data_IF_140633145649
#
_entry.id   IF_140633145649
#
_cell.length_a   1.000
_cell.length_b   1.000
_cell.length_c   1.000
_cell.angle_alpha   90.00
_cell.angle_beta   90.00
_cell.angle_gamma   90.00
#
_symmetry.space_group_name_H-M   'P 1'
#
loop_
_entity.id
_entity.type
_entity.pdbx_description
1 polymer ?
#
# COMPACT_ATOMS: atom_id res chain seq x y z
N UNK A 1 35.16 31.39 -31.69
CA UNK A 1 34.09 30.24 -31.69
C UNK A 1 33.75 28.68 -30.47
N UNK A 2 32.54 29.58 -30.54
CA UNK A 2 32.14 28.49 -29.07
C UNK A 2 31.82 27.33 -29.21
N UNK A 3 32.48 26.42 -28.33
CA UNK A 3 32.65 24.72 -28.59
C UNK A 3 31.62 24.42 -27.61
N UNK A 4 30.59 23.86 -28.43
CA UNK A 4 29.79 23.52 -27.82
C UNK A 4 29.95 22.25 -27.24
N UNK A 5 30.40 21.96 -25.82
CA UNK A 5 30.40 20.98 -24.97
C UNK A 5 29.53 19.85 -24.94
N UNK A 6 29.69 18.97 -25.84
CA UNK A 6 28.00 18.12 -25.40
C UNK A 6 28.30 17.49 -24.26
N UNK A 7 27.50 17.51 -23.37
CA UNK A 7 27.58 16.66 -22.10
C UNK A 7 27.74 15.35 -22.66
N UNK A 8 28.63 14.63 -21.25
CA UNK A 8 28.75 13.13 -21.58
C UNK A 8 27.48 11.99 -21.39
N UNK A 9 27.29 11.21 -22.27
CA UNK A 9 26.45 10.44 -22.71
C UNK A 9 26.03 9.32 -20.84
N UNK A 10 27.05 9.05 -20.68
CA UNK A 10 27.51 8.15 -19.14
C UNK A 10 27.32 9.35 -18.06
N UNK A 11 26.92 10.47 -18.00
CA UNK A 11 26.92 11.34 -17.13
C UNK A 11 25.06 11.81 -16.90
N UNK A 12 24.52 11.47 -18.07
CA UNK A 12 23.26 11.37 -18.63
C UNK A 12 22.38 10.33 -17.98
N UNK A 13 23.20 8.97 -18.29
CA UNK A 13 22.70 7.54 -17.65
C UNK A 13 22.53 7.93 -15.89
N UNK A 14 24.00 8.49 -15.78
CA UNK A 14 23.87 8.51 -14.37
C UNK A 14 22.62 9.28 -13.51
N UNK A 15 22.63 10.41 -14.11
CA UNK A 15 21.42 11.07 -13.89
C UNK A 15 20.28 10.49 -14.00
N UNK A 16 19.74 10.19 -14.77
CA UNK A 16 18.30 9.38 -14.88
C UNK A 16 18.37 8.01 -13.99
N UNK A 17 19.64 7.15 -13.88
CA UNK A 17 19.55 6.58 -12.72
C UNK A 17 19.35 6.97 -11.09
N UNK A 18 19.52 8.07 -10.93
CA UNK A 18 19.39 8.50 -9.68
C UNK A 18 18.04 9.15 -9.39
N UNK A 19 17.87 9.52 -10.44
CA UNK A 19 16.16 10.46 -10.42
C UNK A 19 15.18 8.87 -10.29
N UNK A 20 15.22 7.91 -11.36
CA UNK A 20 14.78 6.44 -11.27
C UNK A 20 14.49 5.92 -9.34
N UNK A 21 16.18 5.91 -8.73
CA UNK A 21 16.03 5.15 -7.57
C UNK A 21 15.06 6.41 -6.68
N UNK A 22 15.29 7.77 -6.56
CA UNK A 22 14.35 8.53 -6.10
C UNK A 22 12.60 8.09 -6.04
N UNK A 23 12.51 8.11 -7.45
CA UNK A 23 10.95 7.52 -8.41
C UNK A 23 10.64 6.30 -6.91
N UNK A 24 11.29 5.20 -7.16
CA UNK A 24 11.43 4.13 -6.39
C UNK A 24 11.12 4.51 -4.58
N UNK A 25 11.94 5.36 -4.41
CA UNK A 25 12.22 5.58 -2.90
C UNK A 25 10.65 5.95 -2.74
N UNK A 26 10.49 7.38 -3.54
CA UNK A 26 8.95 7.82 -2.87
C UNK A 26 7.89 7.02 -3.08
N UNK A 27 7.76 5.72 -3.70
CA UNK A 27 7.08 4.65 -3.70
C UNK A 27 6.98 4.20 -2.88
N UNK A 28 7.84 3.56 -2.53
CA UNK A 28 8.11 2.69 -1.03
C UNK A 28 7.91 3.81 0.40
N UNK A 29 8.12 4.80 0.19
CA UNK A 29 7.65 5.76 1.52
C UNK A 29 5.85 5.37 1.52
N UNK A 30 5.25 5.80 0.29
CA UNK A 30 3.77 5.80 0.33
C UNK A 30 3.43 4.67 1.36
N UNK A 31 4.13 3.62 -0.09
CA UNK A 31 3.58 2.44 0.58
C UNK A 31 3.74 1.77 1.72
N UNK A 32 4.83 2.01 2.82
CA UNK A 32 4.94 1.95 4.00
C UNK A 32 3.81 2.83 5.17
N UNK A 33 3.46 4.01 4.59
CA UNK A 33 2.28 4.33 5.23
C UNK A 33 0.93 3.80 4.90
N UNK A 34 0.67 3.41 3.41
CA UNK A 34 -0.78 2.24 3.21
C UNK A 34 -0.25 1.56 4.10
N UNK A 35 0.56 0.35 4.26
CA UNK A 35 0.67 -0.53 5.09
C UNK A 35 0.76 -0.28 6.49
N UNK A 36 1.22 0.91 7.19
CA UNK A 36 0.66 1.26 8.62
C UNK A 36 -0.57 1.38 8.90
N UNK A 37 -1.01 2.18 7.83
CA UNK A 37 -2.93 1.97 7.93
C UNK A 37 -3.45 0.95 8.21
N UNK A 38 -2.79 -0.01 7.31
CA UNK A 38 -3.71 -1.46 7.21
C UNK A 38 -3.51 -1.76 7.94
N UNK A 39 -2.25 -2.51 8.82
CA UNK A 39 -2.14 -2.78 10.08
C UNK A 39 -2.73 -1.91 10.93
N UNK A 40 -3.06 -0.59 11.51
CA UNK A 40 -3.90 -0.18 12.46
C UNK A 40 -5.29 -0.55 12.19
N UNK A 41 -5.61 -0.34 10.76
CA UNK A 41 -7.11 -1.13 10.80
C UNK A 41 -7.66 -2.43 10.97
N UNK A 42 -6.22 -3.61 10.84
CA UNK A 42 -6.47 -5.01 11.51
C UNK A 42 -6.72 -4.84 12.66
N UNK A 43 -5.89 -4.35 13.22
CA UNK A 43 -5.94 -4.20 15.01
C UNK A 43 -7.27 -3.58 15.63
N UNK A 44 -7.61 -1.96 14.73
CA UNK A 44 -9.12 -2.21 15.48
C UNK A 44 -10.47 -3.39 14.64
N UNK A 45 -10.39 -3.66 13.82
CA UNK A 45 -10.99 -4.67 13.50
C UNK A 45 -11.02 -6.29 14.25
N UNK A 46 -9.94 -6.18 14.64
CA UNK A 46 -9.87 -7.79 15.80
C UNK A 46 -10.70 -7.18 17.04
N UNK A 47 -10.51 -5.88 17.54
CA UNK A 47 -11.06 -5.31 18.94
C UNK A 47 -12.50 -4.85 18.33
N UNK A 48 -13.20 -4.99 17.25
CA UNK A 48 -14.09 -4.84 16.81
C UNK A 48 -15.11 -5.94 17.38
N UNK A 49 -14.33 -7.07 16.79
CA UNK A 49 -15.04 -8.33 16.32
C UNK A 49 -15.11 -9.01 17.93
N UNK A 50 -13.86 -8.25 19.04
CA UNK A 50 -13.44 -8.89 20.47
C UNK A 50 -14.90 -8.64 21.12
N UNK A 51 -15.42 -6.79 21.08
CA UNK A 51 -16.13 -5.82 21.50
C UNK A 51 -17.89 -6.76 20.96
N UNK A 52 -17.76 -7.15 19.86
CA UNK A 52 -19.36 -7.65 19.42
C UNK A 52 -19.44 -9.27 19.82
N UNK A 53 -18.38 -9.57 20.44
CA UNK A 53 -18.48 -11.18 20.64
C UNK A 53 -18.88 -10.91 22.26
N UNK A 54 -18.05 -10.52 23.35
CA UNK A 54 -18.70 -9.59 24.22
C UNK A 54 -19.94 -9.19 24.30
N UNK A 55 -20.87 -8.21 23.43
CA UNK A 55 -22.06 -7.47 23.39
C UNK A 55 -23.13 -8.92 23.14
N UNK A 56 -22.60 -9.94 21.97
CA UNK A 56 -23.59 -11.23 21.90
C UNK A 56 -23.42 -11.74 23.29
N UNK A 57 -22.55 -12.67 24.18
CA UNK A 57 -22.27 -13.37 25.63
C UNK A 57 -23.20 -12.72 27.03
N UNK A 58 -22.99 -11.35 26.53
CA UNK A 58 -23.82 -10.75 27.93
C UNK A 58 -25.51 -10.77 27.68
N UNK A 59 -25.88 -10.79 26.71
CA UNK A 59 -27.29 -10.68 25.98
C UNK A 59 -27.98 -12.04 26.01
N UNK A 60 -26.98 -13.47 27.02
CA UNK A 60 -27.75 -14.73 26.61
C UNK A 60 -28.37 -14.92 27.56
N UNK A 61 -28.42 -14.07 29.13
CA UNK A 61 -29.83 -14.13 30.04
C UNK A 61 -31.22 -13.65 29.58
N UNK A 62 -31.82 -13.53 28.65
CA UNK A 62 -32.89 -12.84 28.44
C UNK A 62 -32.79 -10.72 28.17
N UNK A 63 -33.55 -10.90 27.24
CA UNK A 63 -33.90 -9.47 26.49
C UNK A 63 -32.17 -8.83 26.45
N UNK A 64 -31.73 -8.47 25.24
CA UNK A 64 -30.50 -7.80 25.12
C UNK A 64 -31.72 -6.36 25.24
N UNK A 65 -31.17 -5.32 26.21
CA UNK A 65 -31.43 -4.15 26.01
C UNK A 65 -31.37 -3.01 24.94
N UNK A 66 -32.07 -2.47 24.41
CA UNK A 66 -32.48 -1.64 22.84
C UNK A 66 -30.60 -0.92 23.16
N UNK A 67 -30.15 -0.17 24.32
CA UNK A 67 -28.43 0.12 24.30
C UNK A 67 -27.83 -0.83 23.80
N UNK A 68 -27.84 -2.41 24.20
CA UNK A 68 -27.09 -3.19 23.95
C UNK A 68 -26.94 -3.71 22.47
N UNK A 69 -28.49 -3.30 21.80
CA UNK A 69 -28.33 -3.88 20.34
C UNK A 69 -27.62 -2.75 19.42
N UNK A 70 -28.23 -1.30 19.55
CA UNK A 70 -27.44 -0.01 19.15
C UNK A 70 -25.87 0.07 19.12
N UNK A 71 -25.18 -0.77 20.67
CA UNK A 71 -24.14 -0.59 20.54
C UNK A 71 -23.29 -1.83 19.40
N UNK A 72 -24.24 -2.73 19.67
CA UNK A 72 -23.78 -4.32 18.48
C UNK A 72 -23.42 -3.82 17.42
N UNK A 73 -25.25 -3.34 17.06
CA UNK A 73 -25.27 -2.83 15.49
C UNK A 73 -23.80 -1.87 15.00
N UNK A 74 -23.67 -0.92 16.10
CA UNK A 74 -22.63 -0.11 15.83
C UNK A 74 -21.26 -0.42 15.59
N UNK A 75 -21.10 -1.44 16.25
CA UNK A 75 -20.21 -2.50 16.22
C UNK A 75 -19.34 -2.88 15.01
N UNK A 76 -20.48 -3.84 14.57
CA UNK A 76 -20.88 -4.49 13.61
C UNK A 76 -20.77 -3.54 12.23
N UNK A 77 -21.13 -2.45 12.01
CA UNK A 77 -21.13 -1.55 11.18
C UNK A 77 -19.45 -0.94 11.06
N UNK A 78 -19.26 -0.87 11.83
CA UNK A 78 -17.57 -0.42 12.20
C UNK A 78 -16.79 -1.15 11.70
N UNK A 79 -16.47 -2.68 12.13
CA UNK A 79 -16.02 -3.72 11.71
C UNK A 79 -16.09 -4.20 9.99
N UNK A 80 -17.56 -3.78 9.27
CA UNK A 80 -17.32 -3.92 8.06
C UNK A 80 -16.91 -3.03 7.18
N UNK A 81 -17.36 -1.72 7.45
CA UNK A 81 -15.98 -0.30 7.24
C UNK A 81 -14.70 -1.07 7.07
N UNK A 82 -14.02 -1.27 8.51
CA UNK A 82 -13.16 -1.09 8.40
C UNK A 82 -12.35 -2.19 7.87
N UNK A 83 -13.01 -3.33 7.42
CA UNK A 83 -12.85 -4.46 6.30
C UNK A 83 -12.94 -4.21 5.27
N UNK A 84 -14.11 -3.46 4.28
CA UNK A 84 -14.29 -2.59 3.00
C UNK A 84 -12.87 -1.57 2.69
N UNK A 85 -12.45 -0.97 3.95
CA UNK A 85 -10.94 -0.12 4.04
C UNK A 85 -9.33 -0.88 3.57
N UNK A 86 -10.05 -1.92 4.27
CA UNK A 86 -8.47 -2.71 4.23
C UNK A 86 -8.56 -3.58 2.97
N UNK A 87 -9.54 -3.76 2.49
CA UNK A 87 -9.40 -4.31 0.87
C UNK A 87 -9.30 -3.63 -0.51
N UNK A 88 -9.45 -1.99 0.33
CA UNK A 88 -9.14 -0.94 -0.53
C UNK A 88 -7.57 -0.86 -0.64
N UNK A 89 -7.42 -0.71 0.68
CA UNK A 89 -5.75 -0.38 0.86
C UNK A 89 -4.85 -1.51 0.35
N UNK A 90 -5.37 -3.07 0.15
CA UNK A 90 -4.84 -3.67 -0.45
C UNK A 90 -4.68 -4.18 -1.73
N UNK A 91 -5.41 -3.52 -2.94
CA UNK A 91 -5.12 -3.18 -4.43
C UNK A 91 -4.50 -1.76 -4.19
N UNK A 92 -4.44 -1.03 -3.43
CA UNK A 92 -3.44 -0.05 -3.24
C UNK A 92 -1.84 -0.30 -3.50
N UNK A 93 -1.99 -1.25 -2.46
CA UNK A 93 -0.47 -1.61 -2.22
C UNK A 93 -0.39 -2.69 -3.62
N UNK A 94 -1.17 -3.48 -4.29
CA UNK A 94 -0.95 -3.95 -5.45
C UNK A 94 -0.57 -3.03 -6.40
N UNK A 95 -1.30 -2.20 -6.67
CA UNK A 95 -1.10 -0.80 -7.46
C UNK A 95 0.41 -0.44 -7.62
N UNK A 96 0.61 0.24 -6.15
CA UNK A 96 1.94 0.66 -5.90
C UNK A 96 2.94 -0.09 -6.01
N UNK A 97 2.80 -1.78 -6.21
CA UNK A 97 4.26 -2.44 -6.62
C UNK A 97 4.08 -3.09 -7.85
N UNK A 98 2.89 -3.17 -8.62
CA UNK A 98 2.55 -2.50 -9.95
C UNK A 98 3.68 -1.53 -10.21
N UNK A 99 2.86 -0.13 -9.98
CA UNK A 99 4.02 0.72 -10.52
C UNK A 99 5.46 0.85 -10.17
N UNK A 100 5.70 0.39 -9.22
CA UNK A 100 7.55 -0.04 -8.82
C UNK A 100 8.06 -0.72 -9.99
N UNK A 101 7.62 -1.68 -10.12
CA UNK A 101 7.88 -2.61 -11.58
C UNK A 101 8.01 -1.89 -12.34
N UNK A 102 6.94 -1.81 -12.86
CA UNK A 102 7.17 -0.65 -14.16
C UNK A 102 8.04 0.52 -14.44
N UNK A 103 8.46 1.10 -13.20
CA UNK A 103 9.03 2.32 -13.10
C UNK A 103 10.66 1.39 -13.18
N UNK A 104 11.10 0.33 -13.25
CA UNK A 104 12.08 -0.33 -12.62
C UNK A 104 12.13 -1.04 -15.05
N UNK A 105 11.51 -1.30 -15.14
CA UNK A 105 11.39 -1.49 -16.89
C UNK A 105 11.84 -0.78 -17.41
N UNK A 106 11.03 0.58 -17.89
CA UNK A 106 11.28 1.59 -18.53
C UNK A 106 12.75 2.14 -18.44
N UNK A 107 13.11 1.88 -16.95
CA UNK A 107 14.63 2.67 -16.97
C UNK A 107 16.05 1.98 -16.82
N UNK A 108 15.16 0.77 -16.65
CA UNK A 108 16.30 -0.13 -17.02
C UNK A 108 16.48 -0.78 -18.21
N UNK A 109 17.23 -0.04 -19.85
CA UNK A 109 17.19 0.13 -20.86
C UNK A 109 18.97 -0.70 -21.02
N UNK A 110 19.69 -1.22 -19.76
CA UNK A 110 21.06 -2.20 -20.34
C UNK A 110 20.87 -3.75 -20.41
N UNK A 111 19.95 -4.24 -19.48
CA UNK A 111 19.66 -5.55 -19.50
C UNK A 111 19.76 -6.31 -21.06
N UNK A 112 18.61 -5.29 -22.01
CA UNK A 112 18.04 -6.04 -22.64
C UNK A 112 18.82 -6.20 -24.40
N UNK A 113 19.70 -4.89 -24.45
CA UNK A 113 20.54 -5.12 -25.22
C UNK A 113 21.90 -6.05 -24.48
N UNK A 114 22.71 -5.64 -23.82
CA UNK A 114 23.52 -6.90 -23.31
C UNK A 114 22.87 -8.61 -23.03
N UNK A 115 21.61 -8.49 -23.05
CA UNK A 115 21.42 -10.48 -23.12
C UNK A 115 21.08 -10.35 -24.92
N UNK A 116 20.79 -9.58 -25.14
CA UNK A 116 20.57 -9.72 -27.15
C UNK A 116 21.99 -10.28 -27.52
N UNK A 117 23.16 -9.20 -27.10
CA UNK A 117 24.61 -9.84 -27.68
C UNK A 117 25.57 -11.13 -26.76
N UNK A 118 25.01 -11.89 -26.12
CA UNK A 118 25.37 -13.08 -24.94
C UNK A 118 24.61 -14.09 -25.39
N UNK A 119 23.52 -14.12 -26.52
CA UNK A 119 23.18 -14.99 -27.53
C UNK A 119 23.99 -15.22 -28.96
#
# INVERSE_FOLDING_TARGET
MVFFKARSSARDKTSDQARVAALVRQINEVRTGVMKERRGLERRYADFVGQASQLVDTGYEGERDEGAEQQLTKVESDALYARQRMAELDRHLESLDALTERVKVMFDPIDEIERLRKR
#
